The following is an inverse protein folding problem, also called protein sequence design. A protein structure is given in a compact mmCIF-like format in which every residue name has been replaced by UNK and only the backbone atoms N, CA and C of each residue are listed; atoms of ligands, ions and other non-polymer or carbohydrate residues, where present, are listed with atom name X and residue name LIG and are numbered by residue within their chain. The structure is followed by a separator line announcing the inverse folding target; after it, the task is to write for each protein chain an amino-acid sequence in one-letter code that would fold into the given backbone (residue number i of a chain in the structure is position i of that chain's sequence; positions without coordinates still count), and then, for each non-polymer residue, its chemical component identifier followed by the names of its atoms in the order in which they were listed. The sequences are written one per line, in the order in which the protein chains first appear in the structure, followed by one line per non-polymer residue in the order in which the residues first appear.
data_IF_159186511607
#
_entry.id   IF_159186511607
#
_cell.length_a   1.000
_cell.length_b   1.000
_cell.length_c   1.000
_cell.angle_alpha   90.00
_cell.angle_beta   90.00
_cell.angle_gamma   90.00
#
_symmetry.space_group_name_H-M   'P 1'
#
loop_
_entity.id
_entity.type
_entity.pdbx_description
1 polymer ?
#
# COMPACT_ATOMS: atom_id res chain seq x y z
N UNK A 1 37.34 -24.03 -0.20
CA UNK A 1 38.46 -23.91 0.58
C UNK A 1 39.03 -25.00 2.04
N UNK A 2 38.40 -24.88 2.44
CA UNK A 2 38.56 -26.11 3.98
C UNK A 2 38.19 -27.35 3.64
N UNK A 3 37.26 -27.56 2.58
CA UNK A 3 36.86 -28.82 2.58
C UNK A 3 38.08 -29.50 1.08
N UNK A 4 39.05 -28.52 0.72
CA UNK A 4 39.67 -29.18 -0.40
C UNK A 4 40.79 -29.18 0.54
N UNK A 5 41.62 -28.56 1.45
CA UNK A 5 42.93 -28.78 2.57
C UNK A 5 42.38 -30.07 3.40
N UNK A 6 40.65 -30.37 3.95
CA UNK A 6 40.47 -32.11 4.64
C UNK A 6 40.83 -32.68 3.71
N UNK A 7 39.85 -32.86 2.04
CA UNK A 7 40.53 -34.24 1.68
C UNK A 7 41.50 -34.29 0.73
N UNK A 8 42.36 -33.02 0.86
CA UNK A 8 44.03 -33.21 0.38
C UNK A 8 43.83 -32.80 -1.34
N UNK A 9 43.21 -32.47 -1.82
CA UNK A 9 42.81 -32.06 -2.93
C UNK A 9 41.99 -30.55 -3.78
N UNK A 10 42.58 -29.76 -4.09
CA UNK A 10 41.68 -28.80 -4.57
C UNK A 10 40.70 -28.77 -5.44
N UNK A 11 40.28 -29.64 -6.34
CA UNK A 11 39.28 -30.19 -7.04
C UNK A 11 37.59 -29.96 -5.78
N UNK A 12 37.72 -30.31 -4.60
CA UNK A 12 36.90 -30.23 -4.17
C UNK A 12 36.72 -28.91 -3.50
N UNK A 13 37.69 -27.93 -3.27
CA UNK A 13 37.69 -27.07 -2.86
C UNK A 13 37.15 -26.19 -3.89
N UNK A 14 37.15 -25.84 -5.29
CA UNK A 14 36.36 -25.61 -6.13
C UNK A 14 34.73 -26.22 -6.12
N UNK A 15 34.84 -27.17 -6.39
CA UNK A 15 32.74 -28.10 -6.24
C UNK A 15 32.33 -26.70 -5.44
N UNK A 16 32.73 -26.97 -3.94
CA UNK A 16 31.75 -26.37 -3.03
C UNK A 16 32.22 -24.67 -3.08
N UNK A 17 32.92 -23.98 -3.76
CA UNK A 17 33.42 -22.69 -4.27
C UNK A 17 32.29 -22.42 -5.12
N UNK A 18 32.30 -22.75 -6.18
CA UNK A 18 31.84 -22.71 -7.55
C UNK A 18 29.63 -23.04 -6.82
N UNK A 19 29.66 -23.69 -5.88
CA UNK A 19 27.94 -23.99 -5.33
C UNK A 19 27.57 -22.75 -4.59
N UNK A 20 28.60 -22.85 -3.84
CA UNK A 20 28.23 -21.25 -2.46
C UNK A 20 28.09 -19.97 -3.44
N UNK A 21 29.19 -19.22 -4.93
CA UNK A 21 28.87 -18.50 -5.22
C UNK A 21 27.43 -18.31 -5.73
N UNK A 22 27.48 -19.14 -6.21
CA UNK A 22 25.86 -19.28 -7.31
C UNK A 22 24.71 -19.24 -6.22
N UNK A 23 24.75 -19.63 -5.17
CA UNK A 23 23.97 -19.80 -4.38
C UNK A 23 23.83 -18.45 -3.51
N UNK A 24 24.99 -17.43 -3.30
CA UNK A 24 24.89 -16.09 -3.05
C UNK A 24 23.90 -14.95 -3.62
N UNK A 25 24.69 -15.41 -4.99
CA UNK A 25 24.46 -14.40 -5.92
C UNK A 25 22.49 -15.04 -6.48
N UNK A 26 22.18 -16.01 -6.11
CA UNK A 26 20.72 -16.30 -6.49
C UNK A 26 19.93 -16.21 -5.85
N UNK A 27 20.07 -15.78 -4.33
CA UNK A 27 19.20 -15.18 -3.48
C UNK A 27 19.03 -13.79 -3.39
N UNK A 28 20.00 -12.63 -4.03
CA UNK A 28 20.04 -11.57 -3.43
C UNK A 28 19.19 -10.80 -3.51
N UNK A 29 18.25 -11.14 -5.25
CA UNK A 29 16.57 -10.83 -5.21
C UNK A 29 15.83 -11.29 -5.08
N UNK A 30 15.64 -12.54 -3.61
CA UNK A 30 14.82 -13.17 -3.51
C UNK A 30 13.91 -12.51 -3.21
N UNK A 31 12.17 -12.74 -4.02
CA UNK A 31 11.20 -11.98 -3.12
C UNK A 31 10.09 -13.49 -2.88
N UNK A 32 10.07 -14.31 -3.41
CA UNK A 32 9.07 -15.66 -3.23
C UNK A 32 9.87 -16.87 -2.94
N UNK A 33 8.98 -17.59 -2.69
CA UNK A 33 9.59 -18.96 -2.12
C UNK A 33 9.94 -19.57 -3.57
N UNK A 34 9.36 -19.48 -4.35
CA UNK A 34 9.65 -20.29 -6.43
C UNK A 34 10.98 -19.59 -5.92
N UNK A 35 11.76 -18.43 -5.76
CA UNK A 35 12.61 -17.56 -6.12
C UNK A 35 14.23 -18.76 -5.85
N UNK A 36 13.10 -18.75 -4.23
CA UNK A 36 14.39 -19.91 -3.35
C UNK A 36 14.61 -21.41 -4.18
N UNK A 37 13.80 -21.78 -4.96
CA UNK A 37 13.69 -23.11 -5.54
C UNK A 37 14.72 -22.89 -7.20
N UNK A 38 14.49 -21.93 -7.46
CA UNK A 38 14.64 -21.68 -8.98
C UNK A 38 16.35 -21.50 -8.24
N UNK A 39 16.58 -21.12 -7.05
CA UNK A 39 17.99 -20.70 -6.94
C UNK A 39 18.50 -22.53 -6.52
N UNK A 40 17.86 -22.94 -5.81
CA UNK A 40 18.29 -24.67 -5.82
C UNK A 40 18.63 -25.12 -7.12
N UNK A 41 17.90 -24.78 -8.18
CA UNK A 41 17.45 -25.69 -9.22
C UNK A 41 18.96 -24.73 -9.87
N UNK A 42 20.07 -23.77 -9.65
CA UNK A 42 21.03 -23.23 -10.28
C UNK A 42 22.52 -23.79 -9.91
N UNK A 43 22.28 -24.18 -8.22
CA UNK A 43 23.32 -24.53 -7.20
C UNK A 43 23.43 -26.24 -7.80
N UNK A 44 22.41 -26.86 -8.04
CA UNK A 44 22.12 -28.47 -8.60
C UNK A 44 22.42 -28.45 -9.87
N UNK A 45 22.57 -27.49 -10.92
CA UNK A 45 23.31 -27.16 -12.25
C UNK A 45 24.90 -27.51 -12.59
N UNK A 46 25.20 -26.23 -11.53
CA UNK A 46 26.42 -25.84 -11.18
C UNK A 46 27.39 -26.80 -10.47
N UNK A 47 26.34 -28.00 -9.42
CA UNK A 47 27.07 -28.82 -8.69
C UNK A 47 27.49 -29.86 -9.61
N UNK A 48 26.03 -30.37 -10.34
CA UNK A 48 26.40 -31.79 -11.50
C UNK A 48 27.73 -31.32 -12.12
N UNK A 49 27.48 -30.13 -12.80
CA UNK A 49 29.14 -29.37 -14.21
C UNK A 49 30.39 -29.94 -13.09
N UNK A 50 30.03 -29.49 -11.94
CA UNK A 50 31.40 -29.28 -10.73
C UNK A 50 31.64 -30.95 -10.66
N UNK A 51 30.62 -31.67 -9.86
CA UNK A 51 30.74 -33.08 -10.07
C UNK A 51 31.43 -33.90 -10.96
N UNK A 52 30.99 -33.43 -12.33
CA UNK A 52 31.38 -34.56 -13.60
C UNK A 52 32.95 -33.79 -13.99
N UNK A 53 33.49 -32.67 -13.62
CA UNK A 53 35.02 -32.03 -13.39
C UNK A 53 35.62 -32.93 -12.30
N UNK A 54 35.15 -33.03 -11.03
CA UNK A 54 36.00 -33.65 -10.02
C UNK A 54 35.57 -35.46 -10.64
N UNK A 55 35.12 -36.25 -10.95
CA UNK A 55 35.23 -37.14 -11.61
C UNK A 55 35.93 -37.77 -12.48
N UNK A 56 36.40 -36.41 -13.69
CA UNK A 56 37.03 -36.73 -14.60
C UNK A 56 38.72 -36.86 -13.86
N UNK A 57 38.76 -36.38 -12.67
CA UNK A 57 40.25 -36.25 -12.52
C UNK A 57 40.34 -37.69 -11.16
N UNK A 58 39.19 -37.87 -10.67
CA UNK A 58 39.27 -38.75 -10.33
C UNK A 58 38.54 -40.41 -10.79
N UNK A 59 39.62 -41.39 -10.85
CA UNK A 59 39.31 -42.33 -11.72
C UNK A 59 38.27 -43.67 -10.53
N UNK A 60 38.42 -43.33 -9.29
CA UNK A 60 37.57 -44.40 -8.73
C UNK A 60 35.73 -43.53 -8.78
N UNK A 61 35.89 -42.16 -8.83
CA UNK A 61 34.68 -41.59 -8.74
C UNK A 61 34.22 -41.34 -10.49
N UNK A 62 35.30 -41.61 -11.09
CA UNK A 62 34.87 -41.99 -12.73
C UNK A 62 33.86 -43.35 -13.15
N UNK A 63 34.72 -44.20 -12.16
CA UNK A 63 33.79 -45.73 -12.34
C UNK A 63 32.60 -45.72 -11.49
N UNK A 64 32.17 -44.72 -10.44
CA UNK A 64 31.31 -44.33 -10.01
C UNK A 64 29.86 -43.21 -10.18
N UNK A 65 30.54 -42.55 -11.14
CA UNK A 65 29.76 -41.41 -11.92
C UNK A 65 27.94 -40.94 -11.45
N UNK A 66 27.60 -41.91 -11.26
CA UNK A 66 26.23 -42.01 -10.98
C UNK A 66 25.87 -41.71 -9.07
N UNK A 67 26.81 -41.77 -8.56
CA UNK A 67 26.33 -41.81 -7.05
C UNK A 67 26.86 -40.21 -7.08
N UNK A 68 28.14 -39.50 -7.35
CA UNK A 68 28.27 -38.09 -7.56
C UNK A 68 27.10 -37.16 -7.93
N UNK A 69 26.99 -37.70 -9.36
CA UNK A 69 25.86 -36.89 -9.97
C UNK A 69 24.38 -36.79 -9.06
N UNK A 70 23.85 -37.15 -8.55
CA UNK A 70 22.76 -38.04 -7.76
C UNK A 70 22.81 -36.95 -6.72
N UNK A 71 24.14 -36.98 -5.69
CA UNK A 71 24.14 -36.04 -4.80
C UNK A 71 24.04 -34.77 -5.55
N UNK A 72 24.73 -34.34 -6.09
CA UNK A 72 24.87 -33.28 -6.72
C UNK A 72 23.47 -32.50 -7.46
N UNK A 73 22.94 -33.38 -8.02
CA UNK A 73 21.93 -33.12 -8.58
C UNK A 73 20.49 -32.70 -7.67
N UNK A 74 20.61 -33.45 -6.55
CA UNK A 74 19.74 -33.24 -5.32
C UNK A 74 20.19 -32.56 -4.35
N UNK A 75 21.71 -31.93 -4.49
CA UNK A 75 22.10 -30.70 -3.03
C UNK A 75 21.67 -29.70 -3.84
N UNK A 76 21.24 -29.17 -4.24
CA UNK A 76 20.62 -27.46 -4.40
C UNK A 76 18.70 -27.61 -3.99
N UNK A 77 18.15 -28.72 -4.31
CA UNK A 77 16.81 -29.15 -3.73
C UNK A 77 17.10 -29.20 -1.97
N UNK A 78 17.67 -29.71 -1.99
CA UNK A 78 18.26 -30.32 -0.39
C UNK A 78 18.56 -28.34 0.38
N UNK A 79 19.20 -28.12 0.02
CA UNK A 79 19.66 -26.46 0.11
C UNK A 79 18.34 -25.61 0.68
N UNK A 80 17.68 -25.42 -0.87
CA UNK A 80 16.28 -24.64 -0.67
C UNK A 80 15.54 -25.03 0.36
N UNK A 81 15.09 -26.24 0.30
CA UNK A 81 14.30 -27.27 1.27
C UNK A 81 14.54 -26.50 3.12
N UNK A 82 15.83 -26.77 3.02
CA UNK A 82 16.71 -26.58 4.76
C UNK A 82 16.56 -24.97 4.91
N UNK A 83 16.82 -24.10 3.81
CA UNK A 83 16.75 -22.78 3.71
C UNK A 83 15.39 -22.27 4.21
N UNK A 84 14.19 -22.84 3.35
CA UNK A 84 12.75 -22.58 3.71
C UNK A 84 12.44 -22.98 5.02
N UNK A 85 12.74 -23.78 5.50
CA UNK A 85 12.54 -24.53 7.09
C UNK A 85 13.43 -23.50 7.88
N UNK A 86 14.20 -23.35 7.86
CA UNK A 86 15.61 -22.20 8.71
C UNK A 86 14.79 -20.90 8.90
N UNK A 87 14.83 -19.97 7.84
CA UNK A 87 14.14 -18.99 7.58
C UNK A 87 13.53 -18.03 8.52
N UNK A 88 12.15 -18.80 8.55
CA UNK A 88 11.13 -18.17 9.69
C UNK A 88 11.64 -18.36 11.16
N UNK A 89 12.46 -19.19 11.52
CA UNK A 89 13.36 -19.49 12.89
C UNK A 89 14.61 -18.41 12.99
N UNK A 90 14.90 -18.07 11.72
CA UNK A 90 16.02 -17.06 11.29
C UNK A 90 15.49 -15.33 11.92
N UNK A 91 14.28 -15.46 11.29
CA UNK A 91 13.66 -14.08 11.03
C UNK A 91 12.67 -13.96 12.48
N UNK A 92 12.43 -14.46 13.12
CA UNK A 92 12.17 -14.65 14.71
C UNK A 92 13.18 -14.67 15.88
N UNK A 93 14.31 -15.49 15.46
CA UNK A 93 15.05 -15.20 16.45
C UNK A 93 15.87 -13.20 16.15
N UNK A 94 15.95 -13.02 15.05
CA UNK A 94 16.68 -12.42 14.65
C UNK A 94 15.78 -10.31 14.69
N UNK A 95 14.51 -10.82 14.99
CA UNK A 95 13.25 -9.91 14.52
C UNK A 95 13.59 -9.15 12.76
N UNK A 96 14.14 -9.44 12.18
CA UNK A 96 14.41 -9.18 10.64
C UNK A 96 13.36 -9.68 10.11
N UNK A 97 12.46 -9.00 9.15
CA UNK A 97 11.68 -9.11 8.13
C UNK A 97 12.13 -9.30 6.97
N UNK A 98 12.18 -10.94 6.15
CA UNK A 98 12.43 -10.65 4.84
C UNK A 98 11.35 -10.41 4.10
N UNK A 99 11.06 -9.94 2.58
CA UNK A 99 10.26 -10.04 1.36
C UNK A 99 9.52 -11.39 1.38
N UNK A 100 9.71 -11.86 2.00
CA UNK A 100 8.90 -13.35 1.74
C UNK A 100 7.50 -13.18 3.23
N UNK A 101 7.68 -13.03 3.89
CA UNK A 101 7.20 -12.43 5.35
C UNK A 101 6.26 -10.87 5.08
N UNK A 102 7.48 -10.05 4.06
CA UNK A 102 6.30 -8.57 4.26
C UNK A 102 5.24 -9.21 2.61
N UNK A 103 5.23 -9.58 1.90
CA UNK A 103 4.59 -10.34 0.98
C UNK A 103 3.32 -11.18 1.35
N UNK A 104 3.94 -11.36 2.42
CA UNK A 104 2.60 -12.83 2.84
C UNK A 104 1.67 -11.70 3.68
N UNK A 105 2.40 -10.50 4.30
CA UNK A 105 1.29 -9.62 4.58
C UNK A 105 0.56 -8.94 4.02
N UNK A 106 1.02 -8.39 2.61
CA UNK A 106 0.46 -7.69 1.89
C UNK A 106 -0.73 -8.65 0.98
N UNK A 107 -1.22 -10.11 1.50
CA UNK A 107 -2.55 -10.57 1.10
C UNK A 107 -3.65 -9.97 1.55
N UNK A 108 -4.17 -9.00 0.81
CA UNK A 108 -5.46 -8.91 1.71
C UNK A 108 -6.76 -10.04 1.95
N UNK A 109 -6.40 -11.13 1.71
CA UNK A 109 -7.20 -11.91 2.06
C UNK A 109 -6.86 -13.09 3.51
N UNK A 110 -6.01 -12.59 4.51
CA UNK A 110 -5.42 -13.15 5.53
C UNK A 110 -6.09 -12.51 6.37
N UNK A 111 -6.73 -13.51 7.95
CA UNK A 111 -7.99 -13.70 8.46
C UNK A 111 -7.81 -11.53 8.97
N UNK A 112 -6.58 -11.27 9.41
CA UNK A 112 -6.81 -9.69 10.22
C UNK A 112 -7.13 -8.90 9.59
N UNK A 113 -6.88 -8.59 8.18
CA UNK A 113 -7.15 -7.67 6.90
C UNK A 113 -8.56 -7.86 6.34
N UNK A 114 -9.33 -9.52 6.30
CA UNK A 114 -10.59 -9.37 6.49
C UNK A 114 -11.69 -9.10 7.47
N UNK A 115 -10.85 -8.98 8.57
CA UNK A 115 -11.67 -8.62 9.52
C UNK A 115 -11.44 -7.22 9.46
N UNK A 116 -10.52 -6.32 9.60
CA UNK A 116 -10.93 -5.18 9.28
C UNK A 116 -11.67 -4.38 8.07
N UNK A 117 -11.51 -5.05 7.04
CA UNK A 117 -12.57 -4.94 5.86
C UNK A 117 -13.45 -5.44 6.01
N UNK A 118 -14.21 -5.76 6.82
CA UNK A 118 -15.64 -6.23 7.10
C UNK A 118 -16.27 -5.27 8.78
N UNK A 119 -15.61 -5.13 9.12
CA UNK A 119 -15.58 -4.85 10.96
C UNK A 119 -15.70 -3.05 10.65
N UNK A 120 -14.11 -2.74 10.24
CA UNK A 120 -14.05 -0.89 9.82
C UNK A 120 -13.62 -0.81 8.57
N UNK A 121 -14.75 -1.20 7.39
CA UNK A 121 -14.57 -0.89 5.95
C UNK A 121 -13.64 0.63 5.32
N UNK A 122 -14.15 1.67 5.86
CA UNK A 122 -13.95 2.93 5.79
C UNK A 122 -12.30 2.96 6.09
N UNK A 123 -12.12 2.46 7.68
CA UNK A 123 -10.31 2.55 7.79
C UNK A 123 -9.91 1.40 6.96
N UNK A 124 -10.43 0.34 6.24
CA UNK A 124 -9.75 -0.38 5.51
C UNK A 124 -9.21 0.33 4.00
N UNK A 125 -10.38 1.16 3.74
CA UNK A 125 -10.36 1.59 2.36
C UNK A 125 -9.01 2.91 2.70
N UNK A 126 -9.29 3.78 4.00
CA UNK A 126 -7.83 4.63 4.04
C UNK A 126 -6.75 3.71 4.38
N UNK A 127 -6.44 2.77 5.07
CA UNK A 127 -5.33 2.13 4.74
C UNK A 127 -4.69 1.50 3.60
N UNK A 128 -5.86 1.22 2.73
CA UNK A 128 -4.88 0.87 1.15
C UNK A 128 -4.50 2.09 0.47
N UNK A 129 -5.71 3.32 0.87
CA UNK A 129 -4.77 4.60 0.16
C UNK A 129 -3.57 5.29 0.88
N UNK A 130 -3.28 4.73 2.17
CA UNK A 130 -2.31 5.47 3.11
C UNK A 130 -1.01 4.67 2.46
N UNK A 131 -0.74 3.24 2.06
CA UNK A 131 -0.21 2.36 1.60
C UNK A 131 0.13 2.49 0.40
N UNK A 132 -0.57 3.02 -0.18
CA UNK A 132 -0.24 3.20 -1.74
C UNK A 132 0.53 4.81 -2.01
N UNK A 133 0.58 5.61 -1.30
CA UNK A 133 1.13 7.26 -0.89
C UNK A 133 2.36 6.90 -0.35
N UNK A 134 2.57 5.98 0.62
CA UNK A 134 3.97 5.73 1.12
C UNK A 134 4.73 4.74 0.40
N UNK A 135 3.96 3.54 -0.37
CA UNK A 135 5.26 3.25 -1.49
C UNK A 135 5.35 3.99 -2.63
N UNK A 136 4.60 4.90 -2.86
CA UNK A 136 5.20 5.57 -3.99
C UNK A 136 6.62 6.53 -3.90
N UNK A 137 6.54 7.05 -2.51
CA UNK A 137 7.84 7.87 -1.76
C UNK A 137 8.55 7.15 -1.41
N UNK A 138 8.50 5.58 -0.90
CA UNK A 138 9.60 5.32 -0.30
C UNK A 138 10.95 4.94 -1.07
N UNK A 139 10.63 4.45 -2.21
CA UNK A 139 12.07 4.10 -2.81
C UNK A 139 13.07 5.66 -2.88
N UNK A 140 12.66 6.59 -3.05
CA UNK A 140 13.48 7.58 -3.86
C UNK A 140 13.90 8.35 -2.18
N UNK A 141 13.08 7.93 -1.49
CA UNK A 141 13.54 8.83 -0.35
C UNK A 141 14.87 7.37 0.85
N UNK A 142 14.66 6.29 0.09
CA UNK A 142 15.66 5.28 0.35
C UNK A 142 15.04 4.37 1.44
N UNK A 143 14.15 4.22 1.53
CA UNK A 143 13.44 3.17 2.37
C UNK A 143 12.71 1.93 1.09
N UNK A 144 12.89 0.81 1.98
CA UNK A 144 11.85 -0.27 1.02
C UNK A 144 10.71 0.08 0.85
N UNK A 145 9.81 -0.05 -0.09
CA UNK A 145 8.58 0.69 -1.07
C UNK A 145 7.86 -0.75 0.13
N UNK A 146 8.14 -1.46 -0.37
CA UNK A 146 7.24 -3.14 0.54
C UNK A 146 7.25 -3.15 1.94
N UNK A 147 8.07 -2.97 2.65
CA UNK A 147 7.87 -2.64 4.14
C UNK A 147 6.77 -1.15 4.26
N UNK A 148 7.25 -0.03 3.29
CA UNK A 148 6.77 0.27 4.18
C UNK A 148 4.83 0.74 3.70
N UNK A 149 4.81 -0.29 2.81
CA UNK A 149 3.13 -0.29 2.47
C UNK A 149 3.21 -1.13 2.87
N UNK A 150 3.30 -2.06 3.41
CA UNK A 150 2.83 -3.43 4.17
C UNK A 150 2.34 -2.62 5.64
N UNK A 151 3.47 -1.98 6.56
CA UNK A 151 3.19 -1.62 7.77
C UNK A 151 2.04 -0.48 7.46
N UNK A 152 1.99 0.53 6.42
CA UNK A 152 1.10 1.39 6.23
C UNK A 152 -0.62 0.83 6.44
N UNK A 153 -0.57 -0.93 5.41
CA UNK A 153 -1.95 -1.54 5.63
C UNK A 153 -2.51 -1.69 7.14
N UNK A 154 -1.34 -1.69 8.07
CA UNK A 154 -1.87 -2.19 9.61
C UNK A 154 -1.66 -1.33 10.75
N UNK A 155 -1.30 0.33 10.29
CA UNK A 155 -1.40 1.32 11.33
C UNK A 155 -2.35 1.16 11.74
N UNK A 156 -3.66 1.12 11.29
CA UNK A 156 -4.76 1.22 11.92
C UNK A 156 -6.00 -0.06 12.49
N UNK A 157 -5.06 -0.72 12.67
CA UNK A 157 -5.92 -2.19 12.67
C UNK A 157 -6.95 -1.96 14.15
N UNK A 158 -6.40 -1.19 15.07
CA UNK A 158 -6.75 -0.95 16.02
C UNK A 158 -7.97 -0.72 16.59
N UNK A 159 -8.38 0.19 15.38
CA UNK A 159 -9.97 0.51 15.07
C UNK A 159 -11.16 -0.73 14.96
N UNK A 160 -10.93 -1.75 14.35
CA UNK A 160 -11.48 -2.50 14.61
C UNK A 160 -12.47 -2.64 15.53
N UNK A 161 -11.93 -2.63 17.23
CA UNK A 161 -12.70 -3.30 18.36
C UNK A 161 -13.45 -1.84 18.39
N UNK A 162 -13.49 -1.08 18.21
CA UNK A 162 -14.20 0.40 18.68
C UNK A 162 -14.84 1.34 16.74
N UNK A 163 -15.11 0.56 15.97
CA UNK A 163 -15.32 1.21 14.62
C UNK A 163 -15.88 2.14 14.33
N UNK A 164 -17.18 2.57 15.07
CA UNK A 164 -18.44 2.99 15.39
C UNK A 164 -17.87 4.27 15.15
N UNK A 165 -16.86 4.30 16.26
CA UNK A 165 -15.99 5.62 16.65
C UNK A 165 -15.31 6.59 15.77
N UNK A 166 -15.21 5.82 14.92
CA UNK A 166 -14.08 6.50 13.87
C UNK A 166 -15.12 7.05 12.47
N UNK A 167 -14.62 8.03 12.40
CA UNK A 167 -15.73 8.58 11.31
C UNK A 167 -15.75 8.18 10.32
N UNK A 168 -14.50 7.76 9.47
CA UNK A 168 -14.57 6.77 8.40
C UNK A 168 -15.06 5.70 7.97
N UNK A 169 -15.89 5.02 9.15
CA UNK A 169 -16.61 4.15 9.30
C UNK A 169 -18.35 4.57 9.34
N UNK A 170 -18.02 5.74 9.98
CA UNK A 170 -19.69 6.25 10.36
C UNK A 170 -20.63 6.60 8.93
N UNK A 171 -21.37 5.88 8.34
CA UNK A 171 -22.10 5.90 6.91
C UNK A 171 -23.78 6.43 7.37
N UNK A 172 -23.68 7.79 7.66
CA UNK A 172 -24.74 8.35 7.64
C UNK A 172 -25.42 8.40 9.14
N UNK A 173 -24.62 7.61 10.48
CA UNK A 173 -24.69 7.56 11.93
C UNK A 173 -24.88 9.01 12.70
N UNK A 174 -25.56 9.42 13.42
CA UNK A 174 -25.25 10.28 14.57
C UNK A 174 -24.03 10.05 14.96
N UNK A 175 -23.08 11.35 15.32
CA UNK A 175 -21.93 11.25 15.48
C UNK A 175 -21.70 10.67 16.85
N UNK A 176 -20.86 9.39 17.54
CA UNK A 176 -20.77 8.78 18.46
C UNK A 176 -20.34 9.25 19.54
N UNK A 177 -19.13 10.71 19.44
CA UNK A 177 -18.63 11.89 20.37
C UNK A 177 -19.82 13.02 20.43
N UNK A 178 -21.01 12.78 19.72
CA UNK A 178 -21.79 13.94 20.31
C UNK A 178 -22.08 14.16 21.90
N UNK A 179 -22.46 13.05 22.08
CA UNK A 179 -22.93 12.58 23.42
C UNK A 179 -21.52 12.62 24.63
N UNK A 180 -20.56 12.75 24.23
CA UNK A 180 -19.17 12.54 25.31
C UNK A 180 -18.21 13.91 25.52
N UNK A 181 -17.70 14.48 26.64
CA UNK A 181 -16.73 15.22 27.01
C UNK A 181 -16.08 14.59 26.05
N UNK A 182 -14.59 16.05 25.52
CA UNK A 182 -13.64 16.22 24.78
C UNK A 182 -12.66 15.03 24.47
N UNK A 183 -12.60 14.94 26.21
CA UNK A 183 -11.58 14.35 26.82
C UNK A 183 -11.46 12.83 26.64
N UNK A 184 -13.04 12.58 26.67
CA UNK A 184 -13.51 10.90 26.73
C UNK A 184 -13.31 10.66 25.39
N UNK A 185 -13.71 11.38 23.95
CA UNK A 185 -13.65 11.04 23.31
C UNK A 185 -11.95 11.30 22.84
N UNK A 186 -11.41 11.90 23.08
CA UNK A 186 -9.73 11.73 22.99
C UNK A 186 -9.21 10.35 23.57
N UNK A 187 -9.51 9.84 24.58
CA UNK A 187 -8.92 8.82 25.20
C UNK A 187 -9.72 7.24 24.11
N UNK A 188 -10.76 7.67 23.48
CA UNK A 188 -11.54 6.47 22.77
C UNK A 188 -10.17 6.00 21.69
N UNK A 189 -10.60 7.46 20.85
CA UNK A 189 -9.31 7.52 19.58
C UNK A 189 -8.17 7.62 20.05
N UNK A 190 -7.29 7.25 21.33
CA UNK A 190 -5.83 7.04 21.43
C UNK A 190 -5.51 5.65 21.59
N UNK A 191 -6.92 5.06 22.01
CA UNK A 191 -6.91 3.61 22.53
C UNK A 191 -6.58 2.98 21.06
N UNK A 192 -7.08 2.94 19.98
CA UNK A 192 -6.63 1.82 18.88
C UNK A 192 -5.36 2.07 18.46
N UNK A 193 -4.55 2.80 19.15
CA UNK A 193 -2.98 2.23 19.16
C UNK A 193 -2.95 0.99 20.17
N UNK A 194 -3.29 1.27 21.21
CA UNK A 194 -3.08 0.05 22.27
C UNK A 194 -3.70 -1.01 21.87
N UNK A 195 -5.25 -0.87 21.19
CA UNK A 195 -5.67 -2.59 21.13
C UNK A 195 -5.43 -2.43 19.68
N UNK A 196 -4.78 -2.00 18.50
CA UNK A 196 -3.53 -2.24 17.77
C UNK A 196 -2.70 -3.23 17.90
N UNK A 197 -1.81 -2.55 19.03
CA UNK A 197 -0.38 -3.55 19.19
C UNK A 197 -1.25 -4.68 19.84
N UNK A 198 -2.33 -4.90 20.72
CA UNK A 198 -2.71 -6.41 20.96
C UNK A 198 -3.34 -7.14 20.17
N UNK A 199 -3.88 -6.55 18.86
CA UNK A 199 -4.14 -7.39 17.61
C UNK A 199 -2.50 -7.83 16.96
N UNK A 200 -1.77 -6.93 16.84
CA UNK A 200 -0.79 -7.44 16.41
C UNK A 200 0.22 -8.84 17.32
N UNK A 201 0.15 -8.30 18.68
CA UNK A 201 0.73 -9.91 19.07
C UNK A 201 -0.52 -10.80 19.11
N UNK A 202 -1.62 -10.26 19.19
CA UNK A 202 -2.60 -11.99 18.67
C UNK A 202 -2.27 -12.61 17.59
N UNK A 203 -1.94 -11.64 16.11
CA UNK A 203 -1.96 -12.28 14.86
C UNK A 203 -0.35 -12.14 14.70
N UNK A 204 0.76 -12.42 15.71
CA UNK A 204 1.97 -12.27 15.61
C UNK A 204 2.47 -11.52 14.33
N UNK A 205 1.93 -10.52 14.07
CA UNK A 205 2.66 -9.53 13.40
C UNK A 205 3.75 -9.09 13.78
N UNK A 206 4.86 -8.37 12.50
CA UNK A 206 6.20 -8.30 13.26
C UNK A 206 6.92 -6.95 13.41
N UNK A 207 7.78 -6.74 14.42
CA UNK A 207 7.90 -5.47 15.10
C UNK A 207 8.00 -4.16 14.05
N UNK A 208 8.58 -4.10 13.12
CA UNK A 208 7.92 -2.76 11.82
C UNK A 208 6.54 -3.03 12.31
N UNK A 209 5.39 -3.75 12.06
CA UNK A 209 4.30 -3.17 12.03
C UNK A 209 3.95 -2.58 12.96
N UNK A 210 4.34 -3.45 14.48
CA UNK A 210 3.74 -3.04 16.07
C UNK A 210 4.70 -1.57 15.86
N UNK A 211 5.93 -1.10 15.45
CA UNK A 211 6.52 0.22 15.76
C UNK A 211 5.86 1.11 14.49
N UNK A 212 5.20 0.83 13.40
CA UNK A 212 4.01 1.70 12.94
C UNK A 212 3.07 2.11 13.52
N UNK A 213 2.81 0.96 14.22
CA UNK A 213 0.92 1.26 15.00
C UNK A 213 1.29 2.23 16.10
N UNK A 214 2.58 2.12 16.88
CA UNK A 214 2.72 2.91 17.93
C UNK A 214 3.32 4.51 17.11
N UNK A 215 3.83 4.47 16.53
CA UNK A 215 4.15 6.09 16.22
C UNK A 215 3.56 6.39 14.32
N UNK A 216 3.03 6.25 13.90
CA UNK A 216 2.24 7.27 12.85
C UNK A 216 1.66 7.90 13.43
N UNK A 217 0.71 8.65 14.69
CA UNK A 217 0.50 9.25 14.96
C UNK A 217 1.73 10.64 15.62
N UNK A 218 2.49 10.05 16.18
CA UNK A 218 3.99 10.08 17.17
C UNK A 218 3.15 11.01 18.08
N UNK A 219 3.23 11.99 18.42
CA UNK A 219 3.38 13.12 19.66
C UNK A 219 1.88 14.19 19.16
N UNK A 220 1.59 13.92 18.39
CA UNK A 220 0.39 14.86 17.54
C UNK A 220 -0.66 15.28 18.62
N UNK A 221 -1.06 16.48 18.37
CA UNK A 221 -2.54 17.07 19.47
C UNK A 221 -3.92 16.41 18.88
N UNK A 222 -4.42 16.16 19.50
CA UNK A 222 -6.20 16.37 18.73
C UNK A 222 -6.60 17.52 18.58
N UNK A 223 -6.89 18.06 17.98
CA UNK A 223 -6.51 19.84 17.80
C UNK A 223 -7.83 19.99 18.12
N UNK A 224 -9.16 19.21 17.74
CA UNK A 224 -10.70 19.12 17.49
C UNK A 224 -11.58 18.95 18.85
N UNK A 225 -10.74 18.27 19.14
CA UNK A 225 -11.19 18.13 20.63
C UNK A 225 -10.34 18.80 22.36
N UNK A 226 -9.18 18.84 21.43
CA UNK A 226 -8.68 20.41 22.65
C UNK A 226 -8.81 21.42 22.57
N UNK A 227 -9.33 21.65 21.38
CA UNK A 227 -10.45 23.36 20.92
C UNK A 227 -11.57 23.12 22.02
N UNK A 228 -12.52 22.16 21.78
CA UNK A 228 -13.74 21.77 21.97
C UNK A 228 -14.02 22.01 23.83
N UNK A 229 -12.68 21.24 24.07
CA UNK A 229 -12.40 21.20 25.70
C UNK A 229 -12.11 23.04 26.20
N UNK A 230 -11.56 23.68 25.56
CA UNK A 230 -11.00 25.19 25.75
C UNK A 230 -12.09 25.91 25.57
N UNK A 231 -13.62 25.75 24.58
CA UNK A 231 -14.18 26.56 24.40
C UNK A 231 -15.60 26.36 25.90
N UNK A 232 -15.55 25.37 26.64
CA UNK A 232 -16.33 24.47 27.38
C UNK A 232 -15.51 24.42 28.67
N UNK A 233 -14.52 25.23 29.05
CA UNK A 233 -14.00 25.09 30.53
C UNK A 233 -13.13 26.67 30.46
N UNK A 234 -13.46 27.31 32.04
CA UNK A 234 -12.64 28.20 32.61
C UNK A 234 -11.45 28.44 32.46
N UNK A 235 -10.77 27.64 32.39
CA UNK A 235 -8.93 27.34 32.53
C UNK A 235 -8.62 26.68 31.36
N UNK A 236 -7.69 26.90 30.63
CA UNK A 236 -7.35 26.18 29.09
C UNK A 236 -6.90 24.80 29.96
N UNK A 237 -7.52 23.62 29.47
CA UNK A 237 -7.07 22.47 29.28
C UNK A 237 -5.83 22.28 29.05
N UNK A 238 -4.86 21.01 29.83
CA UNK A 238 -3.23 20.32 29.12
C UNK A 238 -3.60 20.17 27.53
N UNK A 239 -2.98 20.47 27.12
CA UNK A 239 -2.34 20.15 25.79
C UNK A 239 -2.05 18.52 25.88
N UNK A 240 -1.22 18.15 26.75
CA UNK A 240 -0.62 16.50 27.13
C UNK A 240 -2.20 15.73 27.01
N UNK A 241 -2.95 15.97 27.86
CA UNK A 241 -4.26 15.13 27.69
C UNK A 241 -5.11 14.95 26.41
N UNK A 242 -4.28 15.73 25.46
CA UNK A 242 -4.87 15.47 24.21
C UNK A 242 -3.98 15.05 23.10
N UNK A 243 -2.91 14.94 23.49
CA UNK A 243 -1.77 14.58 22.65
C UNK A 243 -1.53 12.77 22.50
N UNK A 244 -1.41 12.14 21.67
CA UNK A 244 -1.08 10.77 21.69
C UNK A 244 0.25 10.70 22.45
N UNK A 245 0.15 9.48 22.80
CA UNK A 245 1.28 8.82 23.65
C UNK A 245 2.72 8.70 23.18
N UNK A 246 3.21 8.58 21.86
CA UNK A 246 4.16 8.68 21.02
C UNK A 246 4.38 7.11 20.94
N UNK A 247 5.61 6.78 20.74
CA UNK A 247 7.24 7.61 20.61
C UNK A 247 6.56 8.74 18.81
N UNK A 248 7.60 9.73 19.07
CA UNK A 248 7.52 10.37 17.78
C UNK A 248 8.21 9.04 16.56
N UNK A 249 7.98 9.39 15.19
CA UNK A 249 8.89 8.68 14.42
C UNK A 249 10.16 8.60 14.81
N UNK A 250 10.43 7.27 14.58
CA UNK A 250 12.07 6.70 14.60
C UNK A 250 12.50 6.16 13.92
N UNK A 251 11.46 6.27 12.50
CA UNK A 251 11.96 5.97 11.50
C UNK A 251 11.75 6.80 10.48
N UNK A 252 12.43 6.26 9.12
CA UNK A 252 11.38 6.80 8.06
C UNK A 252 10.45 6.84 7.53
N UNK A 253 10.19 5.09 7.87
CA UNK A 253 8.86 4.61 7.04
C UNK A 253 8.00 5.23 7.91
N UNK A 254 7.86 5.04 9.34
CA UNK A 254 6.82 5.73 10.50
C UNK A 254 6.78 7.18 9.84
N UNK A 255 7.65 7.94 9.36
CA UNK A 255 7.32 9.62 9.48
C UNK A 255 6.92 9.63 7.89
N UNK A 256 6.67 8.21 6.82
CA UNK A 256 6.15 8.55 5.82
C UNK A 256 5.06 7.91 5.56
N UNK A 257 4.17 6.92 6.46
CA UNK A 257 3.28 6.99 7.20
C UNK A 257 2.56 7.79 8.14
N UNK A 258 2.87 8.41 9.37
CA UNK A 258 2.37 9.58 9.83
C UNK A 258 1.79 10.54 8.30
N UNK A 259 2.57 11.01 7.97
CA UNK A 259 2.26 12.51 6.77
C UNK A 259 1.38 11.57 6.26
N UNK A 260 1.68 10.57 5.12
CA UNK A 260 0.01 10.10 4.65
C UNK A 260 -1.36 10.23 5.49
N UNK A 261 -0.98 9.70 6.41
CA UNK A 261 -1.99 9.47 6.95
C UNK A 261 -2.75 10.67 6.95
N UNK A 262 -2.08 11.34 7.91
CA UNK A 262 -2.39 13.08 7.97
C UNK A 262 -2.73 13.48 6.49
N UNK A 263 -2.07 13.49 5.31
CA UNK A 263 -2.74 14.18 4.40
C UNK A 263 -4.09 13.26 3.65
N UNK A 264 -3.95 12.12 4.01
CA UNK A 264 -5.08 11.54 3.43
C UNK A 264 -6.17 11.79 3.87
N UNK A 265 -6.24 11.37 5.59
CA UNK A 265 -7.63 12.18 6.27
C UNK A 265 -8.06 13.37 6.26
N UNK A 266 -7.04 14.26 5.65
CA UNK A 266 -7.21 15.92 5.74
C UNK A 266 -7.70 15.80 4.15
N UNK A 267 -7.35 15.12 3.30
CA UNK A 267 -8.10 15.42 1.65
C UNK A 267 -9.58 14.56 1.48
N UNK A 268 -10.01 14.17 2.26
CA UNK A 268 -11.55 13.23 2.61
C UNK A 268 -12.50 14.51 2.62
N UNK A 269 -12.19 16.12 3.32
CA UNK A 269 -12.94 17.24 3.44
C UNK A 269 -13.03 17.79 2.50
N UNK A 270 -12.04 17.69 1.54
CA UNK A 270 -11.13 19.01 0.60
C UNK A 270 -12.36 18.59 -0.50
N UNK A 271 -13.57 19.95 -0.48
CA UNK A 271 -14.24 19.97 -1.47
C UNK A 271 -13.82 20.62 -2.55
N UNK A 272 -14.51 20.23 -4.14
CA UNK A 272 -13.41 20.41 -5.36
C UNK A 272 -11.96 20.29 -5.21
N UNK A 273 -11.59 19.53 -5.46
CA UNK A 273 -10.24 18.79 -5.45
C UNK A 273 -9.65 19.01 -6.25
N UNK A 274 -9.16 20.47 -6.79
CA UNK A 274 -8.47 21.07 -8.25
C UNK A 274 -6.57 20.25 -7.94
N UNK A 275 -5.67 19.99 -8.66
CA UNK A 275 -4.42 20.19 -8.46
C UNK A 275 -4.09 21.36 -7.53
N UNK A 276 -3.99 22.41 -7.45
CA UNK A 276 -3.29 23.31 -7.13
C UNK A 276 -3.91 23.44 -5.23
N UNK A 277 -5.22 22.76 -5.22
CA UNK A 277 -5.82 22.70 -3.60
C UNK A 277 -5.01 21.74 -3.15
N UNK A 278 -5.04 20.28 -3.95
CA UNK A 278 -4.39 19.28 -3.47
C UNK A 278 -2.68 19.75 -2.95
N UNK A 279 -1.91 20.30 -3.58
CA UNK A 279 -0.45 20.94 -3.51
C UNK A 279 -0.57 21.51 -2.00
N UNK A 280 -1.29 22.61 -2.33
CA UNK A 280 -1.13 23.32 -0.94
C UNK A 280 -2.10 22.82 0.45
N UNK A 281 -2.46 22.02 0.11
CA UNK A 281 -3.50 20.91 1.90
C UNK A 281 -1.83 20.11 1.95
N UNK A 282 -1.65 19.37 0.99
CA UNK A 282 -0.57 18.45 1.17
C UNK A 282 0.93 19.48 2.04
N UNK A 283 1.30 20.78 1.20
CA UNK A 283 2.54 21.79 2.19
C UNK A 283 1.98 22.00 3.54
N UNK A 284 0.25 22.22 3.64
CA UNK A 284 0.03 23.21 4.89
C UNK A 284 -0.03 22.03 5.73
N UNK A 285 -0.27 20.64 5.39
CA UNK A 285 -0.04 19.60 6.70
C UNK A 285 1.00 19.43 6.99
N UNK A 286 2.37 18.68 5.92
CA UNK A 286 3.76 18.86 6.27
C UNK A 286 4.46 20.13 6.96
N UNK A 287 3.93 20.86 6.82
CA UNK A 287 4.60 22.33 7.46
C UNK A 287 4.02 22.08 8.90
N UNK A 288 3.06 21.69 9.12
CA UNK A 288 2.23 21.69 10.70
C UNK A 288 3.00 20.74 11.68
N UNK A 289 3.05 19.65 10.81
CA UNK A 289 3.62 17.96 11.23
C UNK A 289 5.41 18.66 11.51
N UNK A 290 6.17 19.54 10.26
CA UNK A 290 7.74 20.04 10.96
C UNK A 290 6.89 20.71 11.99
N UNK A 291 6.18 21.86 12.26
CA UNK A 291 6.96 22.84 13.25
C UNK A 291 6.63 22.22 14.24
N UNK A 292 5.47 21.26 14.59
CA UNK A 292 5.34 20.44 16.05
C UNK A 292 6.38 19.43 16.37
N UNK A 293 7.54 19.99 15.55
CA UNK A 293 9.00 18.98 15.83
C UNK A 293 8.52 17.64 15.51
N UNK A 294 7.48 16.47 14.78
CA UNK A 294 7.07 15.11 15.02
C UNK A 294 8.64 14.64 14.82
N UNK A 295 8.99 14.98 13.34
CA UNK A 295 10.23 14.52 12.95
C UNK A 295 11.19 14.57 13.09
N UNK A 296 11.33 15.31 14.30
CA UNK A 296 12.62 15.07 15.26
C UNK A 296 13.51 13.97 15.26
N UNK A 297 13.06 12.94 15.79
CA UNK A 297 13.30 11.87 16.06
C UNK A 297 13.42 10.90 14.56
N UNK A 298 13.83 11.07 13.57
CA UNK A 298 13.92 10.16 12.13
C UNK A 298 15.22 10.63 11.21
N UNK A 299 15.48 10.07 10.13
CA UNK A 299 16.42 10.43 9.51
C UNK A 299 16.20 11.20 8.61
N UNK A 300 15.04 11.90 8.36
CA UNK A 300 13.94 12.24 7.22
C UNK A 300 14.72 13.86 6.96
N UNK A 301 15.44 13.51 5.62
CA UNK A 301 15.83 15.40 5.16
C UNK A 301 15.41 16.42 4.72
N UNK A 302 15.44 17.45 4.80
CA UNK A 302 14.79 18.73 3.89
C UNK A 302 14.35 18.25 2.39
N UNK A 303 15.14 17.41 1.95
CA UNK A 303 14.93 16.96 0.20
C UNK A 303 13.83 15.85 0.57
N UNK A 304 14.04 14.93 1.08
CA UNK A 304 13.31 13.76 1.66
C UNK A 304 11.67 14.45 1.44
N UNK A 305 11.42 15.47 2.64
CA UNK A 305 9.93 15.87 2.76
C UNK A 305 9.89 16.70 1.28
N UNK A 306 10.75 17.49 0.54
CA UNK A 306 10.04 17.73 -0.78
C UNK A 306 9.74 16.88 -2.03
N UNK A 307 10.66 15.35 -2.02
CA UNK A 307 10.12 14.53 -2.77
C UNK A 307 8.74 13.68 -2.29
N UNK A 308 8.41 13.32 -0.98
CA UNK A 308 7.22 13.41 -0.13
C UNK A 308 6.07 14.13 -0.71
N UNK A 309 6.13 15.00 -0.86
CA UNK A 309 5.26 16.23 -1.01
C UNK A 309 4.88 16.49 -2.73
N UNK A 310 5.65 15.90 -3.55
CA UNK A 310 5.60 15.68 -4.54
C UNK A 310 5.07 14.58 -4.98
N UNK A 311 5.17 13.54 -4.49
CA UNK A 311 4.74 12.54 -4.75
C UNK A 311 3.22 11.60 -4.38
N UNK A 312 3.28 12.42 -3.34
CA UNK A 312 1.52 12.16 -2.48
C UNK A 312 0.61 13.40 -3.04
N UNK A 313 0.86 14.73 -3.60
CA UNK A 313 0.36 15.30 -4.47
C UNK A 313 -0.21 14.67 -5.90
N UNK A 314 0.63 14.07 -6.53
CA UNK A 314 0.80 13.26 -7.29
C UNK A 314 -0.11 12.30 -7.48
N UNK A 315 0.05 11.10 -6.55
CA UNK A 315 -0.80 10.47 -6.49
C UNK A 315 -2.54 10.75 -6.16
N UNK A 316 -2.85 11.82 -4.78
CA UNK A 316 -4.11 12.31 -4.66
C UNK A 316 -4.64 12.63 -5.96
N UNK A 317 -3.94 13.38 -6.63
CA UNK A 317 -4.30 13.93 -8.06
C UNK A 317 -4.59 12.93 -9.03
N UNK A 318 -4.59 12.22 -8.57
CA UNK A 318 -4.88 10.81 -9.54
C UNK A 318 -6.14 10.00 -9.26
N UNK A 319 -6.31 10.56 -7.82
CA UNK A 319 -7.00 9.63 -6.93
C UNK A 319 -8.66 10.37 -7.18
N UNK A 320 -8.41 12.07 -7.16
CA UNK A 320 -9.56 12.89 -6.89
C UNK A 320 -9.67 13.68 -8.27
N UNK A 321 -9.18 12.85 -9.47
CA UNK A 321 -9.22 12.92 -10.73
C UNK A 321 -10.68 12.68 -11.21
N UNK A 322 -11.49 13.71 -11.16
CA UNK A 322 -13.41 12.92 -12.18
C UNK A 322 -12.86 12.19 -13.01
N UNK A 323 -13.93 11.17 -13.01
CA UNK A 323 -13.84 10.35 -14.24
C UNK A 323 -15.19 11.04 -15.03
N UNK A 324 -14.53 11.26 -16.66
CA UNK A 324 -15.25 12.34 -17.16
C UNK A 324 -16.31 11.52 -17.42
N UNK A 325 -17.52 12.32 -17.27
CA UNK A 325 -18.79 12.37 -17.36
C UNK A 325 -18.46 12.20 -18.83
N UNK A 326 -19.51 10.75 -19.53
CA UNK A 326 -19.43 10.59 -20.76
C UNK A 326 -21.22 11.59 -21.15
N UNK A 327 -21.09 12.21 -21.80
CA UNK A 327 -22.14 13.11 -22.52
C UNK A 327 -23.21 12.13 -23.00
N UNK A 328 -24.59 12.25 -22.58
CA UNK A 328 -25.67 10.82 -22.86
C UNK A 328 -25.99 9.95 -21.59
N UNK A 329 -24.62 9.68 -21.03
CA UNK A 329 -25.38 8.78 -20.08
C UNK A 329 -25.61 9.28 -18.15
N UNK A 330 -26.83 9.51 -18.05
CA UNK A 330 -27.02 9.93 -16.91
C UNK A 330 -27.60 8.90 -15.70
N UNK A 331 -26.63 8.38 -15.15
CA UNK A 331 -26.92 7.20 -14.09
C UNK A 331 -27.98 7.69 -12.62
N UNK A 332 -28.65 8.69 -12.37
CA UNK A 332 -29.32 9.36 -11.79
C UNK A 332 -30.67 9.53 -12.44
N UNK A 333 -31.31 9.25 -13.42
CA UNK A 333 -32.75 9.36 -13.71
C UNK A 333 -32.99 7.95 -12.91
N UNK A 334 -34.40 7.90 -12.33
CA UNK A 334 -34.95 6.76 -12.69
C UNK A 334 -36.11 6.27 -13.85
N UNK A 335 -35.83 5.16 -14.03
CA UNK A 335 -36.61 4.96 -15.75
C UNK A 335 -37.96 5.17 -15.26
N UNK A 336 -39.06 5.44 -16.19
CA UNK A 336 -40.29 5.94 -15.82
C UNK A 336 -40.73 4.63 -15.69
N UNK A 337 -41.26 3.99 -14.84
CA UNK A 337 -42.07 3.05 -14.97
C UNK A 337 -43.25 2.94 -15.98
N UNK A 338 -43.43 1.65 -16.39
CA UNK A 338 -44.59 1.61 -18.12
C UNK A 338 -45.91 2.27 -17.23
N UNK A 339 -46.01 2.51 -16.12
CA UNK A 339 -47.56 2.91 -15.71
C UNK A 339 -48.11 4.68 -16.14
N UNK A 340 -47.28 5.09 -16.61
CA UNK A 340 -47.27 6.43 -17.36
C UNK A 340 -47.70 7.26 -18.83
N UNK A 341 -47.42 6.07 -19.45
CA UNK A 341 -47.40 6.24 -21.04
C UNK A 341 -49.10 5.90 -21.29
N UNK A 342 -49.82 5.70 -20.48
CA UNK A 342 -51.17 5.49 -21.19
C UNK A 342 -52.44 6.58 -20.54
N UNK A 343 -51.92 7.37 -19.98
CA UNK A 343 -52.07 8.94 -19.95
C UNK A 343 -52.39 9.89 -21.07
N UNK A 344 -51.36 9.80 -21.72
CA UNK A 344 -50.98 11.08 -22.61
C UNK A 344 -51.82 10.60 -24.32
N UNK A 345 -52.63 9.71 -24.61
CA UNK A 345 -53.07 8.96 -25.63
C UNK A 345 -54.88 9.73 -25.98
N UNK A 346 -54.94 10.73 -24.47
CA UNK A 346 -56.59 10.71 -24.43
C UNK A 346 -56.37 12.22 -24.39
N UNK A 347 -56.57 13.23 -25.68
CA UNK A 347 -57.32 14.50 -26.25
C UNK A 347 -56.69 15.24 -27.32
N UNK A 348 -57.12 15.73 -28.25
CA UNK A 348 -57.21 16.11 -29.34
C UNK A 348 -56.88 15.72 -30.58
N UNK A 349 -58.07 14.67 -30.84
CA UNK A 349 -58.04 14.85 -32.33
C UNK A 349 -59.65 14.94 -32.37
N UNK A 350 -59.37 16.65 -33.35
CA UNK A 350 -60.72 16.98 -34.36
C UNK A 350 -60.89 18.45 -34.53
N UNK A 351 -60.51 18.85 -35.90
CA UNK A 351 -61.09 19.57 -36.50
C UNK A 351 -60.54 20.38 -38.25
N UNK A 352 -60.73 19.68 -38.87
CA UNK A 352 -60.90 20.19 -40.11
C UNK A 352 -59.43 20.82 -41.13
N UNK A 353 -59.22 20.21 -42.41
CA UNK A 353 -59.27 20.24 -43.77
C UNK A 353 -59.77 22.10 -44.09
N UNK A 354 -58.80 22.11 -44.87
CA UNK A 354 -59.70 22.90 -46.55
C UNK A 354 -58.39 24.11 -46.95
N UNK A 355 -57.47 23.31 -48.47
CA UNK A 355 -56.67 23.67 -49.57
C UNK A 355 -55.67 24.15 -49.41
N UNK A 356 -54.97 24.02 -51.01
CA UNK A 356 -54.51 24.83 -52.05
C UNK A 356 -53.05 25.58 -51.86
N UNK A 357 -52.66 24.76 -53.26
CA UNK A 357 -51.05 24.52 -53.63
C UNK A 357 -50.94 25.55 -54.41
N UNK A 358 -49.60 26.47 -55.53
CA UNK A 358 -47.96 25.62 -55.14
C UNK A 358 -47.21 26.84 -55.59
N UNK A 359 -46.04 26.68 -56.07
CA UNK A 359 -45.26 27.38 -56.97
C UNK A 359 -44.11 27.66 -56.60
N UNK A 360 -43.01 26.45 -57.04
CA UNK A 360 -42.01 26.58 -57.96
C UNK A 360 -40.78 27.53 -57.94
N UNK A 361 -39.44 27.19 -58.01
CA UNK A 361 -38.89 26.68 -58.73
C UNK A 361 -37.08 27.34 -57.77
N UNK A 362 -35.88 26.23 -57.48
CA UNK A 362 -34.99 25.25 -58.59
C UNK A 362 -33.68 26.28 -59.06
N UNK A 363 -32.52 25.64 -59.10
CA UNK A 363 -31.37 26.10 -59.73
C UNK A 363 -30.33 26.73 -58.71
N UNK A 364 -28.75 26.93 -58.94
CA UNK A 364 -28.03 25.60 -59.08
C UNK A 364 -26.70 25.68 -58.12
N UNK A 365 -26.05 24.33 -58.47
CA UNK A 365 -24.83 23.77 -57.60
C UNK A 365 -23.73 24.06 -58.71
N UNK A 366 -22.45 23.84 -58.97
CA UNK A 366 -21.76 23.57 -57.70
C UNK A 366 -20.37 24.10 -57.48
N UNK A 367 -19.67 23.51 -56.16
CA UNK A 367 -18.52 24.16 -56.34
C UNK A 367 -17.34 23.40 -55.44
N UNK A 368 -16.42 21.74 -56.06
CA UNK A 368 -15.56 21.27 -55.41
C UNK A 368 -14.68 21.71 -55.26
N UNK A 369 -13.79 21.61 -54.18
CA UNK A 369 -12.66 21.27 -54.45
C UNK A 369 -11.72 20.61 -52.58
N UNK A 370 -11.54 19.59 -52.86
CA UNK A 370 -10.69 18.76 -52.13
C UNK A 370 -8.97 19.34 -51.42
N UNK A 371 -8.70 19.04 -50.45
CA UNK A 371 -6.90 18.81 -50.21
C UNK A 371 -6.44 18.71 -49.00
N UNK A 372 -6.07 17.33 -49.29
CA UNK A 372 -4.96 16.54 -48.17
C UNK A 372 -3.74 17.05 -48.03
N UNK A 373 -3.09 16.54 -47.25
CA UNK A 373 -1.70 16.21 -47.37
C UNK A 373 -0.96 16.99 -45.41
N UNK A 374 -0.80 16.40 -44.81
CA UNK A 374 0.50 16.15 -43.44
C UNK A 374 1.36 16.95 -43.23
N UNK A 375 1.84 16.78 -42.13
CA UNK A 375 2.70 16.64 -41.68
C UNK A 375 4.15 18.00 -41.14
N UNK A 376 4.39 18.64 -40.05
CA UNK A 376 5.13 19.14 -39.21
C UNK A 376 5.80 18.26 -38.19
#
# INVERSE_FOLDING_TARGET
MLSGIWQGDAFYGFYVFAGSIVASFSVIRCKKRTDLIKGGMYISAVNVISAIVVSLHDSYLMQHIMQPIIFAATSGISVAAFVSIILPVLEYTFKVNTDITLLELLDLNQPLMKSLMINAPGTYHHSVIVGNLVETAAEDVGVNPLLARVTAYYHDIGKIKMADYFIENQSNAVNKHEKLTPHMSSLILISHVKEGLELADEYNLPEPVKDIITQHHGRSIMMFFYQKAKEEQSEPPKEEDYRYPGPRPQSKVAALVMIADAIEAASRVLKDPTPSRVVGLVDKIVNNILIDGQLSECDLTLRDINIIKERYSYILNGIFHKRIEYPGFNFNKPQPSEVDRDKSNGKESASKDKDKHPVVQAHNEPGHESFDIRKG
#
